data_IF_884457341497
#
_entry.id   IF_884457341497
#
_cell.length_a   1.000
_cell.length_b   1.000
_cell.length_c   1.000
_cell.angle_alpha   90.00
_cell.angle_beta   90.00
_cell.angle_gamma   90.00
#
_symmetry.space_group_name_H-M   'P 1'
#
loop_
_entity.id
_entity.type
_entity.pdbx_description
1 polymer ?
#
# COMPACT_ATOMS: atom_id res chain seq x y z
N UNK A 1 -1.49 10.52 -9.64
CA UNK A 1 -0.77 11.24 -9.02
C UNK A 1 -1.33 11.31 -7.14
N UNK A 2 -2.86 11.66 -7.25
CA UNK A 2 -3.31 11.37 -6.11
C UNK A 2 -2.87 10.05 -5.10
N UNK A 3 -2.93 8.81 -5.83
CA UNK A 3 -2.53 7.67 -5.42
C UNK A 3 -1.33 7.72 -5.01
N UNK A 4 -0.25 7.85 -5.49
CA UNK A 4 1.39 8.44 -5.26
C UNK A 4 1.25 8.67 -4.07
N UNK A 5 0.89 10.16 -3.95
CA UNK A 5 0.65 10.94 -2.48
C UNK A 5 0.21 10.03 -1.31
N UNK A 6 -1.00 9.56 -1.82
CA UNK A 6 -1.30 8.59 -0.55
C UNK A 6 -0.55 7.50 0.04
N UNK A 7 0.27 7.02 -1.26
CA UNK A 7 1.08 5.80 -0.81
C UNK A 7 2.03 5.98 -0.22
N UNK A 8 2.62 6.78 -0.93
CA UNK A 8 3.87 7.59 -0.11
C UNK A 8 3.69 8.19 1.13
N UNK A 9 2.67 8.73 1.88
CA UNK A 9 2.42 9.23 2.84
C UNK A 9 1.86 7.64 3.76
N UNK A 10 1.39 6.75 4.06
CA UNK A 10 1.39 5.63 4.69
C UNK A 10 2.28 4.65 4.78
N UNK A 11 3.30 4.75 3.59
CA UNK A 11 4.45 3.75 3.41
C UNK A 11 5.58 3.91 3.67
N UNK A 12 5.50 5.55 3.31
CA UNK A 12 7.28 6.01 3.68
C UNK A 12 8.01 6.05 2.34
N UNK A 13 7.14 5.29 1.17
CA UNK A 13 7.95 4.73 -0.20
C UNK A 13 7.03 4.80 -1.49
N UNK A 14 7.73 5.62 -2.32
CA UNK A 14 6.77 5.32 -3.57
C UNK A 14 6.27 4.22 -3.97
N UNK A 15 5.34 4.57 -4.85
CA UNK A 15 4.91 3.34 -5.53
C UNK A 15 6.12 2.57 -6.48
N UNK A 16 6.99 3.77 -6.59
CA UNK A 16 8.07 2.73 -8.09
C UNK A 16 9.21 2.10 -6.99
N UNK A 17 8.92 2.99 -5.90
CA UNK A 17 10.23 2.00 -4.74
C UNK A 17 9.36 0.56 -4.27
N UNK A 18 8.75 1.01 -4.05
CA UNK A 18 7.84 -0.39 -3.04
C UNK A 18 7.67 -1.46 -4.34
N UNK A 19 8.07 -1.05 -5.29
CA UNK A 19 7.67 -2.00 -6.05
C UNK A 19 8.77 -2.65 -6.62
N UNK A 20 10.41 -2.04 -6.57
CA UNK A 20 11.59 -1.85 -6.62
C UNK A 20 11.79 -2.94 -5.16
N UNK A 21 11.49 -2.73 -3.95
CA UNK A 21 11.29 -3.79 -2.91
C UNK A 21 10.89 -4.82 -3.18
N UNK A 22 9.84 -4.90 -3.78
CA UNK A 22 9.26 -6.63 -3.83
C UNK A 22 9.77 -7.06 -5.29
N UNK A 23 10.88 -6.28 -5.87
CA UNK A 23 11.35 -7.50 -7.13
C UNK A 23 10.12 -7.32 -8.29
N UNK A 24 9.74 -6.04 -8.50
CA UNK A 24 8.82 -5.67 -9.85
C UNK A 24 9.16 -4.89 -10.29
N UNK A 25 9.05 -4.71 -11.84
CA UNK A 25 9.43 -3.77 -12.80
C UNK A 25 7.56 -3.50 -12.93
N UNK A 26 7.34 -3.92 -14.43
CA UNK A 26 5.80 -3.68 -15.09
C UNK A 26 4.15 -3.73 -14.16
N UNK A 27 4.55 -4.70 -13.19
CA UNK A 27 3.52 -5.78 -12.67
C UNK A 27 2.93 -4.35 -11.62
N UNK A 28 1.34 -4.99 -11.29
CA UNK A 28 0.91 -4.19 -10.51
C UNK A 28 1.31 -4.43 -8.78
N UNK A 29 2.05 -3.32 -8.58
CA UNK A 29 2.27 -3.57 -6.87
C UNK A 29 1.10 -4.35 -5.97
N UNK A 30 -0.31 -4.25 -6.46
CA UNK A 30 -1.12 -4.58 -5.18
C UNK A 30 -1.24 -6.29 -5.39
N UNK A 31 -1.41 -6.22 -6.59
CA UNK A 31 -1.30 -7.73 -7.00
C UNK A 31 -0.25 -8.94 -6.04
N UNK A 32 0.71 -7.91 -5.91
CA UNK A 32 2.31 -8.46 -4.85
C UNK A 32 2.29 -8.36 -3.10
N UNK A 33 1.19 -7.36 -2.90
CA UNK A 33 1.53 -7.10 -1.69
C UNK A 33 0.91 -8.13 -0.25
N UNK A 34 1.75 -8.26 0.75
CA UNK A 34 1.00 -8.78 2.00
C UNK A 34 -0.49 -8.44 2.12
N UNK A 35 -0.84 -8.88 2.81
CA UNK A 35 -2.16 -8.54 3.54
C UNK A 35 -2.38 -7.42 4.39
N UNK A 36 -1.22 -7.04 5.42
CA UNK A 36 -1.05 -5.93 6.23
C UNK A 36 -0.84 -4.79 4.74
N UNK A 37 0.41 -5.21 3.76
CA UNK A 37 0.33 -4.15 2.83
C UNK A 37 -1.23 -3.94 2.08
N UNK A 38 -2.25 -4.29 1.78
CA UNK A 38 -3.10 -4.28 1.28
C UNK A 38 -4.05 -3.54 2.07
N UNK A 39 -4.04 -4.16 3.78
CA UNK A 39 -5.11 -3.39 4.59
C UNK A 39 -4.98 -2.33 5.02
N UNK A 40 -3.35 -1.99 4.86
CA UNK A 40 -2.78 -0.40 5.38
C UNK A 40 -3.37 0.56 4.23
N UNK A 41 -2.97 0.09 2.74
CA UNK A 41 -3.22 0.65 1.99
C UNK A 41 -4.58 1.14 1.86
N UNK A 42 -5.67 -0.05 1.99
CA UNK A 42 -6.98 0.57 1.97
C UNK A 42 -7.84 1.28 3.25
N UNK A 43 -7.06 1.41 4.11
CA UNK A 43 -7.25 2.21 5.47
C UNK A 43 -6.74 3.70 4.75
N UNK A 44 -5.96 3.89 4.04
CA UNK A 44 -5.57 5.60 3.51
C UNK A 44 -5.86 5.74 2.55
N UNK A 45 -6.93 4.80 1.55
CA UNK A 45 -7.84 5.45 1.04
C UNK A 45 -8.67 5.76 0.94
N UNK A 46 -9.85 4.40 2.19
CA UNK A 46 -11.04 4.73 2.49
C UNK A 46 -10.68 6.12 3.42
N UNK A 47 -9.68 6.58 4.12
CA UNK A 47 -9.36 7.48 5.08
C UNK A 47 -9.41 8.93 4.05
N UNK A 48 -8.94 8.55 3.38
CA UNK A 48 -9.06 9.84 2.14
C UNK A 48 -10.18 10.51 1.48
N UNK A 49 -10.88 9.29 1.19
CA UNK A 49 -12.07 9.73 0.81
C UNK A 49 -13.28 10.48 1.42
N UNK A 50 -13.06 9.49 2.62
CA UNK A 50 -14.04 10.26 3.78
C UNK A 50 -13.51 11.62 4.18
N UNK A 51 -12.24 11.55 4.03
CA UNK A 51 -11.99 13.45 4.31
C UNK A 51 -12.47 14.28 3.72
N UNK A 52 -11.92 13.74 2.52
CA UNK A 52 -12.10 14.29 1.10
C UNK A 52 -14.11 14.66 1.07
N UNK A 53 -15.36 14.14 1.52
CA UNK A 53 -16.23 14.06 1.55
C UNK A 53 -16.56 15.48 2.14
N UNK A 54 -15.75 14.63 3.81
CA UNK A 54 -15.91 15.77 4.97
C UNK A 54 -15.84 17.09 4.62
N UNK A 55 -14.58 17.55 3.66
CA UNK A 55 -14.07 18.88 3.56
C UNK A 55 -14.98 19.54 2.21
N UNK A 56 -15.63 18.59 1.61
CA UNK A 56 -16.12 19.06 0.00
C UNK A 56 -15.05 19.16 -0.70
N UNK A 57 -13.99 18.61 -0.68
CA UNK A 57 -13.08 19.12 -1.49
C UNK A 57 -13.15 19.19 -2.90
N UNK A 58 -12.85 20.38 -3.74
CA UNK A 58 -13.07 20.52 -5.24
C UNK A 58 -11.28 20.62 -5.86
N UNK A 59 -11.12 20.05 -6.31
CA UNK A 59 -10.35 19.89 -7.46
C UNK A 59 -8.58 19.50 -6.51
N UNK A 60 -7.71 19.39 -7.57
CA UNK A 60 -6.47 18.58 -6.78
C UNK A 60 -5.97 19.35 -5.36
N UNK A 61 -5.56 20.41 -5.19
CA UNK A 61 -5.06 20.58 -4.16
C UNK A 61 -6.17 20.30 -2.61
N UNK A 62 -7.08 20.55 -2.90
CA UNK A 62 -7.87 19.93 -1.91
C UNK A 62 -7.77 18.44 -1.52
N UNK A 63 -8.17 17.82 -2.80
CA UNK A 63 -7.69 16.17 -2.64
C UNK A 63 -6.43 15.67 -2.55
N UNK A 64 -4.90 16.43 -2.70
CA UNK A 64 -3.90 16.44 -2.00
C UNK A 64 -4.19 16.68 -0.47
N UNK A 65 -4.39 17.50 -0.15
CA UNK A 65 -4.90 17.83 1.27
C UNK A 65 -5.55 16.43 1.82
N UNK A 66 -6.42 16.05 1.80
CA UNK A 66 -7.38 14.98 1.57
C UNK A 66 -6.20 13.72 2.00
N UNK A 67 -5.72 13.54 0.60
CA UNK A 67 -4.60 12.54 0.83
C UNK A 67 -3.78 12.08 1.57
N UNK A 68 -3.03 13.18 1.69
CA UNK A 68 -1.73 13.42 2.91
C UNK A 68 -2.84 13.00 4.33
N UNK A 69 -3.79 13.58 4.41
CA UNK A 69 -4.00 13.16 5.95
C UNK A 69 -4.34 11.73 6.02
N UNK A 70 -5.24 11.24 5.29
CA UNK A 70 -5.77 9.69 4.89
C UNK A 70 -4.88 9.26 5.19
N UNK A 71 -3.56 9.44 4.54
CA UNK A 71 -2.56 8.95 4.59
C UNK A 71 -1.63 8.62 5.68
N UNK A 72 -1.63 9.77 6.29
CA UNK A 72 -1.21 9.60 7.85
C UNK A 72 -1.60 9.08 8.91
N UNK A 73 -3.49 9.00 8.65
CA UNK A 73 -4.15 8.13 9.63
C UNK A 73 -3.39 6.55 9.30
N UNK A 74 -3.21 6.10 8.21
CA UNK A 74 -2.63 4.60 8.39
C UNK A 74 -0.90 4.80 8.46
N UNK A 75 -0.35 5.52 8.29
CA UNK A 75 1.27 5.94 8.57
C UNK A 75 0.90 5.39 10.12
N UNK A 76 -0.38 6.27 10.57
CA UNK A 76 0.43 6.28 12.17
C UNK A 76 -0.18 4.81 12.71
N UNK A 77 -1.16 4.40 12.03
CA UNK A 77 -1.09 2.56 12.90
C UNK A 77 -0.09 2.08 12.02
N UNK A 78 0.62 2.05 10.84
CA UNK A 78 1.47 1.40 10.65
C UNK A 78 2.70 1.57 11.75
N UNK A 79 2.96 2.64 12.18
CA UNK A 79 4.39 2.78 12.89
C UNK A 79 3.88 2.09 14.09
N UNK A 80 2.78 2.31 15.17
CA UNK A 80 2.05 1.67 15.86
C UNK A 80 2.40 0.35 16.12
N UNK A 81 2.01 -0.33 14.87
CA UNK A 81 2.27 -1.90 14.61
C UNK A 81 3.36 -2.47 14.73
N UNK A 82 3.96 -1.39 13.62
CA UNK A 82 5.74 -2.02 13.92
C UNK A 82 6.63 -2.00 15.23
N UNK A 83 5.77 -1.62 16.06
CA UNK A 83 6.03 -1.26 17.36
C UNK A 83 5.92 -2.12 18.07
N UNK A 84 5.00 -2.27 18.43
CA UNK A 84 3.96 -3.78 18.97
C UNK A 84 4.73 -4.71 18.26
N UNK A 85 4.97 -4.62 16.74
CA UNK A 85 5.24 -6.22 16.70
C UNK A 85 7.35 -6.77 16.13
N UNK A 86 7.17 -5.60 16.63
CA UNK A 86 9.21 -5.45 15.82
C UNK A 86 9.45 -5.80 14.50
N UNK A 87 8.08 -5.75 13.09
CA UNK A 87 8.25 -6.26 12.14
C UNK A 87 8.29 -5.20 11.41
N UNK A 88 8.35 -5.04 10.15
CA UNK A 88 8.14 -4.08 8.88
C UNK A 88 6.74 -4.28 7.99
N UNK A 89 6.23 -3.54 7.99
CA UNK A 89 4.86 -3.46 7.29
C UNK A 89 5.30 -3.76 5.76
N UNK A 90 5.85 -2.61 5.70
CA UNK A 90 6.41 -2.73 3.94
C UNK A 90 8.23 -3.47 3.61
N UNK A 91 7.77 -4.66 3.50
CA UNK A 91 8.46 -5.75 3.08
C UNK A 91 9.24 -6.41 1.54
N UNK A 92 10.14 -7.51 1.45
CA UNK A 92 10.50 -7.62 0.51
C UNK A 92 9.69 -9.08 -0.26
N UNK A 93 8.95 -8.91 0.78
CA UNK A 93 8.11 -10.55 0.47
C UNK A 93 7.29 -10.27 -0.56
N UNK A 94 6.89 -11.07 -1.44
CA UNK A 94 6.00 -11.24 -2.91
C UNK A 94 5.00 -12.57 -2.60
N UNK A 95 3.53 -12.12 -2.40
CA UNK A 95 2.84 -12.61 -2.16
C UNK A 95 2.12 -13.55 -3.21
N UNK A 96 2.37 -13.01 -4.70
CA UNK A 96 2.19 -13.42 -5.48
C UNK A 96 3.27 -13.37 -6.76
N UNK A 97 4.47 -14.68 -6.13
CA UNK A 97 5.65 -14.35 -6.61
C UNK A 97 5.50 -14.79 -8.23
N UNK A 98 6.40 -13.71 -9.08
CA UNK A 98 6.49 -13.80 -10.94
C UNK A 98 6.25 -15.48 -11.40
N UNK A 99 5.64 -15.72 -12.12
CA UNK A 99 5.24 -16.90 -12.26
C UNK A 99 6.30 -17.86 -12.54
N UNK A 100 6.43 -19.15 -12.20
CA UNK A 100 7.37 -20.06 -12.45
C UNK A 100 6.52 -21.19 -12.24
N UNK A 101 6.07 -21.51 -12.35
CA UNK A 101 5.46 -22.11 -11.93
C UNK A 101 5.07 -22.88 -11.67
N UNK A 102 4.27 -23.33 -11.55
CA UNK A 102 3.80 -24.09 -10.91
C UNK A 102 3.50 -25.04 -10.80
N UNK A 103 3.74 -25.14 -10.43
CA UNK A 103 4.11 -25.54 -10.07
C UNK A 103 3.50 -26.32 -9.88
N UNK A 104 3.25 -25.89 -9.64
CA UNK A 104 3.06 -26.47 -9.03
C UNK A 104 2.42 -26.99 -8.61
N UNK A 105 2.11 -26.93 -8.60
CA UNK A 105 1.78 -27.62 -8.35
C UNK A 105 1.25 -28.32 -8.17
N UNK A 106 1.27 -27.93 -8.54
CA UNK A 106 1.09 -28.51 -8.22
C UNK A 106 1.01 -29.31 -8.04
N UNK A 107 0.93 -29.20 -8.12
CA UNK A 107 0.83 -30.01 -7.74
C UNK A 107 0.51 -29.64 -7.32
N UNK A 108 1.16 -29.47 -7.24
CA UNK A 108 0.33 -29.76 -6.55
C UNK A 108 0.31 -29.91 -6.25
N UNK A 109 -0.18 -29.71 -5.93
CA UNK A 109 -0.54 -30.08 -5.81
C UNK A 109 -1.10 -30.18 -5.75
N UNK A 110 -1.09 -29.85 -5.74
CA UNK A 110 -1.47 -30.13 -5.76
C UNK A 110 -1.76 -30.88 -5.62
#
# INVERSE_FOLDING_TARGET
ILTNIIHQEWSGVTVKKHKKIKGLQTQNLRDHMSEAEIIFTALAELSTRQIAESMKAIGMPENKTAGKKGGSIAKKARLELEEKTGKKVVTTDNYLPPQKSPKKLNGERR
#
